data_IF_072966591899
#
_entry.id   IF_072966591899
#
_cell.length_a   1.000
_cell.length_b   1.000
_cell.length_c   1.000
_cell.angle_alpha   90.00
_cell.angle_beta   90.00
_cell.angle_gamma   90.00
#
_symmetry.space_group_name_H-M   'P 1'
#
loop_
_entity.id
_entity.type
_entity.pdbx_description
1 polymer ?
#
# COMPACT_ATOMS: atom_id res chain seq x y z
N UNK A 1 -18.27 3.87 -25.93
CA UNK A 1 -18.70 3.02 -25.54
C UNK A 1 -18.36 2.97 -24.34
N UNK A 2 -18.28 3.32 -23.48
CA UNK A 2 -17.34 3.35 -21.91
C UNK A 2 -17.96 2.50 -21.11
N UNK A 3 -19.00 1.97 -21.45
CA UNK A 3 -19.47 0.63 -20.14
C UNK A 3 -18.71 -0.69 -20.45
N UNK A 4 -17.92 -0.85 -21.36
CA UNK A 4 -17.42 -2.18 -21.59
C UNK A 4 -16.00 -2.25 -21.32
N UNK A 5 -15.41 -0.62 -20.75
CA UNK A 5 -14.40 -1.16 -20.00
C UNK A 5 -14.61 -1.58 -18.86
N UNK A 6 -13.77 -2.62 -18.68
CA UNK A 6 -13.34 -3.14 -16.97
C UNK A 6 -12.88 -1.91 -16.00
N UNK A 7 -12.97 -2.40 -14.71
CA UNK A 7 -12.29 -0.97 -13.83
C UNK A 7 -11.19 -0.51 -13.82
N UNK A 8 -10.08 -1.36 -14.23
CA UNK A 8 -9.25 -0.68 -14.55
C UNK A 8 -8.91 0.15 -16.11
N UNK A 9 -9.42 -0.50 -16.73
CA UNK A 9 -9.28 0.68 -18.23
C UNK A 9 -10.18 1.84 -18.10
N UNK A 10 -10.71 1.56 -17.35
CA UNK A 10 -11.91 2.69 -16.70
C UNK A 10 -10.67 3.73 -15.48
N UNK A 11 -9.84 3.26 -14.70
CA UNK A 11 -9.40 4.14 -13.81
C UNK A 11 -8.18 4.80 -14.85
N UNK A 12 -7.80 3.95 -16.33
CA UNK A 12 -6.68 4.22 -16.74
C UNK A 12 -6.90 5.55 -17.52
N UNK A 13 -8.21 5.14 -18.23
CA UNK A 13 -8.73 6.44 -19.13
C UNK A 13 -9.05 7.67 -18.53
N UNK A 14 -9.84 7.53 -17.38
CA UNK A 14 -9.98 8.50 -16.33
C UNK A 14 -9.54 8.89 -15.11
N UNK A 15 -7.80 8.52 -15.43
CA UNK A 15 -7.17 8.57 -14.17
C UNK A 15 -6.81 9.68 -13.44
N UNK A 16 -7.41 11.20 -14.23
CA UNK A 16 -7.57 12.07 -13.06
C UNK A 16 -8.65 12.13 -12.10
N UNK A 17 -9.82 11.71 -12.65
CA UNK A 17 -10.76 11.90 -11.84
C UNK A 17 -10.97 10.32 -10.56
N UNK A 18 -9.87 9.12 -11.02
CA UNK A 18 -9.86 8.42 -9.92
C UNK A 18 -9.03 8.78 -9.10
N UNK A 19 -7.63 9.28 -9.49
CA UNK A 19 -6.69 9.85 -8.63
C UNK A 19 -6.99 11.08 -7.38
N UNK A 20 -8.05 12.17 -7.70
CA UNK A 20 -8.70 12.99 -6.96
C UNK A 20 -9.68 12.15 -6.34
N UNK A 21 -10.73 11.06 -6.59
CA UNK A 21 -11.52 10.33 -5.49
C UNK A 21 -10.85 9.64 -4.89
N UNK A 22 -9.73 9.07 -5.00
CA UNK A 22 -8.64 7.99 -3.88
C UNK A 22 -7.81 9.11 -2.86
N UNK A 23 -7.58 10.58 -3.39
CA UNK A 23 -7.37 11.39 -2.46
C UNK A 23 -7.95 12.00 -1.46
N UNK A 24 -8.93 12.27 -1.87
CA UNK A 24 -10.08 12.63 -0.86
C UNK A 24 -10.89 11.63 -0.19
N UNK A 25 -10.94 10.59 -0.69
CA UNK A 25 -11.01 9.58 0.42
C UNK A 25 -9.68 8.92 1.30
N UNK A 26 -9.04 9.17 1.06
CA UNK A 26 -7.45 8.74 2.23
C UNK A 26 -7.30 10.33 2.61
N UNK A 27 -7.60 11.23 2.32
CA UNK A 27 -7.29 12.22 3.05
C UNK A 27 -8.50 12.88 4.39
N UNK A 28 -9.94 12.22 4.16
CA UNK A 28 -10.59 12.33 5.03
C UNK A 28 -10.10 10.81 5.89
N UNK A 29 -9.79 9.92 5.40
CA UNK A 29 -9.80 9.14 7.04
C UNK A 29 -8.19 8.95 7.56
N UNK A 30 -7.05 9.35 6.75
CA UNK A 30 -6.11 9.23 7.26
C UNK A 30 -5.24 10.51 7.34
N UNK A 31 -5.02 11.14 8.72
CA UNK A 31 -4.47 12.99 8.84
C UNK A 31 -3.29 12.53 9.19
N UNK A 32 -2.81 11.69 9.34
CA UNK A 32 -1.31 11.27 9.43
C UNK A 32 -0.12 10.83 7.90
N UNK A 33 -1.21 11.36 7.42
CA UNK A 33 -0.37 11.26 5.93
C UNK A 33 -0.60 12.71 4.61
N UNK A 34 0.21 13.12 3.98
CA UNK A 34 -0.30 14.25 3.34
C UNK A 34 0.15 13.46 1.92
N UNK A 35 -0.66 13.90 0.61
CA UNK A 35 -0.88 13.64 -0.18
C UNK A 35 -0.98 14.61 -1.14
N UNK A 36 0.15 14.60 -2.65
CA UNK A 36 0.17 15.66 -4.36
C UNK A 36 -0.43 14.19 -5.29
N UNK A 37 -1.31 14.93 -5.91
CA UNK A 37 -1.66 13.96 -7.46
C UNK A 37 -0.04 15.08 -8.05
N UNK A 38 0.63 14.15 -8.62
CA UNK A 38 1.21 14.17 -9.44
C UNK A 38 0.76 13.49 -11.24
N UNK A 39 1.58 13.45 -12.07
CA UNK A 39 1.06 13.35 -13.22
C UNK A 39 0.96 12.17 -13.55
N UNK A 40 0.07 11.56 -13.75
CA UNK A 40 -0.89 9.68 -13.27
C UNK A 40 -0.20 9.20 -11.77
N UNK A 41 -0.25 9.82 -11.17
CA UNK A 41 0.46 9.09 -9.48
C UNK A 41 0.18 10.12 -8.53
N UNK A 42 -0.43 9.38 -7.40
CA UNK A 42 -1.08 10.03 -6.28
C UNK A 42 0.40 9.59 -5.61
N UNK A 43 1.10 10.44 -4.78
CA UNK A 43 2.11 10.38 -3.82
C UNK A 43 1.45 10.82 -2.50
N UNK A 44 1.63 10.13 -1.63
CA UNK A 44 1.66 10.35 -0.18
C UNK A 44 2.53 9.91 0.70
N UNK A 45 2.57 10.59 1.52
CA UNK A 45 3.51 10.86 2.75
C UNK A 45 3.29 11.35 3.91
N UNK A 46 3.74 10.29 5.14
CA UNK A 46 3.48 10.35 6.61
C UNK A 46 4.81 9.39 7.58
N UNK A 47 4.41 9.41 8.64
CA UNK A 47 5.46 8.90 9.66
C UNK A 47 4.57 8.56 11.01
N UNK A 48 4.58 7.41 10.99
CA UNK A 48 4.26 6.35 12.33
C UNK A 48 5.41 6.62 13.21
N UNK A 49 4.89 5.95 14.39
CA UNK A 49 5.83 5.73 15.52
C UNK A 49 5.60 4.62 16.47
N UNK A 50 6.02 3.72 16.90
CA UNK A 50 5.72 2.39 17.48
C UNK A 50 7.30 2.20 18.06
N UNK A 51 7.08 2.11 19.83
CA UNK A 51 8.25 2.22 20.63
C UNK A 51 9.31 2.55 20.21
N UNK A 52 9.09 3.75 20.24
CA UNK A 52 10.29 4.76 19.80
C UNK A 52 10.81 4.66 18.46
N UNK A 53 10.46 3.77 17.69
CA UNK A 53 10.82 3.89 16.36
C UNK A 53 9.81 4.88 15.23
N UNK A 54 10.73 5.15 14.35
CA UNK A 54 9.83 6.35 13.88
C UNK A 54 9.33 5.55 12.48
N UNK A 55 8.70 5.18 11.60
CA UNK A 55 8.38 4.53 10.23
C UNK A 55 7.86 5.86 9.21
N UNK A 56 9.41 6.34 8.70
CA UNK A 56 8.97 7.14 7.12
C UNK A 56 8.03 5.94 6.20
N UNK A 57 7.04 6.14 5.99
CA UNK A 57 6.28 5.80 4.62
C UNK A 57 6.13 6.59 3.52
N UNK A 58 6.18 6.34 2.10
CA UNK A 58 5.84 6.59 1.11
C UNK A 58 4.59 5.56 0.35
N UNK A 59 3.64 6.33 0.43
CA UNK A 59 2.49 5.59 -0.47
C UNK A 59 2.67 5.94 -2.10
N UNK A 60 2.12 5.62 -2.40
CA UNK A 60 2.37 5.67 -4.29
C UNK A 60 1.03 4.55 -4.87
N UNK A 61 0.42 5.72 -5.50
CA UNK A 61 -0.54 4.99 -5.80
C UNK A 61 -1.07 5.56 -7.71
N UNK A 62 -1.44 4.60 -8.66
CA UNK A 62 -0.97 4.85 -10.30
C UNK A 62 -2.25 3.15 -10.58
N UNK A 63 -3.10 3.76 -11.20
CA UNK A 63 -3.86 3.04 -12.57
C UNK A 63 -3.05 2.67 -13.33
N UNK A 64 -2.10 2.71 -13.39
CA UNK A 64 -0.65 2.34 -14.66
C UNK A 64 0.43 1.37 -14.06
N UNK A 65 0.78 1.02 -12.88
CA UNK A 65 1.12 0.45 -12.13
C UNK A 65 0.44 -1.50 -12.56
N UNK A 66 1.48 -2.18 -13.19
CA UNK A 66 1.40 -3.56 -12.82
C UNK A 66 1.01 -3.90 -12.18
N UNK A 67 -0.09 -5.13 -12.16
CA UNK A 67 -0.67 -5.71 -10.90
C UNK A 67 -1.45 -5.45 -9.76
N UNK A 68 -0.48 -4.42 -8.80
CA UNK A 68 -1.60 -3.32 -8.13
C UNK A 68 -1.47 -2.14 -8.39
N UNK A 69 -2.30 -1.10 -7.85
CA UNK A 69 -2.52 0.12 -7.87
C UNK A 69 -1.57 0.83 -7.18
N UNK A 70 -1.14 -0.07 -6.09
CA UNK A 70 -0.33 0.86 -4.96
C UNK A 70 0.97 0.40 -4.77
N UNK A 71 1.86 1.25 -4.35
CA UNK A 71 3.24 0.88 -3.82
C UNK A 71 2.97 1.67 -2.23
N UNK A 72 3.84 1.15 -1.26
CA UNK A 72 3.85 0.96 0.19
C UNK A 72 5.25 1.21 0.48
N UNK A 73 6.02 2.24 0.71
CA UNK A 73 7.47 2.28 0.94
C UNK A 73 8.02 2.32 2.05
N UNK A 74 8.93 1.81 2.85
CA UNK A 74 9.26 2.24 4.34
C UNK A 74 10.65 3.22 4.17
N UNK A 75 11.09 4.30 3.78
CA UNK A 75 11.96 5.03 3.72
C UNK A 75 13.03 4.87 5.20
N UNK A 76 12.59 4.36 6.05
CA UNK A 76 13.57 4.59 7.89
C UNK A 76 14.48 3.65 7.38
N UNK A 77 15.66 4.21 7.77
CA UNK A 77 16.84 3.00 8.20
C UNK A 77 17.18 2.34 8.66
N UNK A 78 18.03 1.41 8.25
CA UNK A 78 18.33 0.30 9.02
C UNK A 78 17.06 -1.12 9.46
N UNK A 79 16.19 -0.88 8.72
CA UNK A 79 14.92 -2.50 8.31
C UNK A 79 15.79 -2.88 7.61
N UNK A 80 15.58 -4.44 8.26
CA UNK A 80 15.86 -5.75 7.86
C UNK A 80 14.61 -5.93 6.78
N UNK A 81 15.27 -6.02 5.36
CA UNK A 81 14.58 -5.86 4.29
C UNK A 81 14.42 -7.17 3.64
N UNK A 82 14.07 -8.21 3.45
CA UNK A 82 13.56 -9.39 3.05
C UNK A 82 12.21 -9.66 2.81
N UNK A 83 11.93 -11.18 2.54
CA UNK A 83 10.72 -11.96 2.48
C UNK A 83 10.29 -11.96 3.64
N UNK A 84 10.85 -12.47 4.86
CA UNK A 84 10.20 -12.74 6.19
C UNK A 84 9.75 -11.27 6.72
N UNK A 85 9.88 -10.43 6.32
CA UNK A 85 9.37 -8.90 6.66
C UNK A 85 8.92 -8.26 5.95
N UNK A 86 8.32 -8.88 5.07
CA UNK A 86 7.15 -9.05 3.82
C UNK A 86 7.60 -7.47 2.95
N UNK A 87 8.88 -7.46 2.39
CA UNK A 87 9.45 -7.00 1.66
C UNK A 87 9.11 -7.24 -0.34
N UNK A 88 8.40 -6.76 -0.93
CA UNK A 88 9.07 -7.36 -2.48
C UNK A 88 10.10 -6.94 -3.11
N UNK A 89 10.22 -7.75 -3.79
CA UNK A 89 11.57 -7.15 -4.82
C UNK A 89 11.78 -5.84 -5.39
N UNK A 90 10.86 -4.86 -5.32
CA UNK A 90 10.77 -3.39 -5.70
C UNK A 90 10.94 -2.81 -4.28
N UNK A 91 11.10 -3.38 -2.98
CA UNK A 91 11.20 -2.68 -1.73
C UNK A 91 10.01 -1.93 -1.34
N UNK A 92 8.92 -2.34 -1.94
CA UNK A 92 7.40 -2.32 -1.47
C UNK A 92 6.96 -3.11 -0.48
N UNK A 93 6.01 -2.43 0.42
CA UNK A 93 5.90 -4.26 0.94
C UNK A 93 4.46 -5.00 0.61
N UNK A 94 4.13 -5.92 0.89
CA UNK A 94 3.47 -6.76 0.79
C UNK A 94 2.68 -7.00 2.02
N UNK A 95 1.43 -6.42 1.75
CA UNK A 95 0.33 -5.91 2.70
C UNK A 95 -0.55 -6.84 2.60
N UNK A 96 -0.75 -7.57 1.74
CA UNK A 96 -2.04 -8.41 1.33
C UNK A 96 -1.29 -9.43 0.47
N UNK A 97 -2.51 -10.45 0.04
CA UNK A 97 -2.31 -12.07 -0.70
C UNK A 97 -3.20 -11.60 -2.19
N UNK A 98 -2.58 -11.05 -3.29
CA UNK A 98 -3.40 -10.57 -4.44
C UNK A 98 -4.72 -11.43 -5.01
N UNK A 99 -4.31 -12.91 -4.60
CA UNK A 99 -5.57 -13.91 -4.90
C UNK A 99 -6.46 -13.82 -3.94
N UNK A 100 -6.23 -13.61 -2.51
CA UNK A 100 -7.40 -13.90 -1.78
C UNK A 100 -8.14 -12.99 -1.13
N UNK A 101 -7.31 -11.81 -1.64
CA UNK A 101 -7.71 -10.56 -0.75
C UNK A 101 -8.37 -9.99 -1.87
N UNK A 102 -8.18 -9.42 -2.86
CA UNK A 102 -8.68 -8.76 -3.94
C UNK A 102 -10.18 -9.32 -4.40
N UNK A 103 -10.26 -10.72 -3.74
CA UNK A 103 -11.98 -11.62 -4.57
C UNK A 103 -12.34 -11.01 -5.93
N UNK A 104 -11.39 -11.48 -6.81
CA UNK A 104 -11.74 -11.23 -8.26
C UNK A 104 -11.88 -9.44 -8.59
N UNK A 105 -11.60 -8.50 -7.73
CA UNK A 105 -11.05 -7.45 -8.38
C UNK A 105 -10.47 -7.17 -9.17
N UNK A 106 -9.88 -6.47 -10.06
CA UNK A 106 -8.70 -6.20 -10.45
C UNK A 106 -7.45 -5.11 -9.83
N UNK A 107 -7.90 -4.60 -8.51
CA UNK A 107 -7.17 -3.88 -7.85
C UNK A 107 -8.14 -3.58 -6.51
N UNK A 108 -7.37 -3.47 -5.27
CA UNK A 108 -7.87 -2.78 -3.66
C UNK A 108 -7.89 -1.28 -4.02
N UNK A 109 -9.21 -0.79 -3.64
CA UNK A 109 -8.66 1.19 -3.51
C UNK A 109 -7.61 1.46 -2.01
N UNK A 110 -7.40 2.27 -2.25
CA UNK A 110 -5.82 3.02 -1.23
C UNK A 110 -6.25 2.90 -0.20
N UNK A 111 -7.43 3.28 0.18
CA UNK A 111 -7.73 3.48 1.28
C UNK A 111 -8.15 1.85 2.49
N UNK A 112 -8.26 1.01 1.35
CA UNK A 112 -8.63 -0.54 1.96
C UNK A 112 -6.90 -0.98 2.30
N UNK A 113 -5.83 -0.18 2.06
CA UNK A 113 -4.60 -0.78 1.95
C UNK A 113 -3.79 -0.06 2.81
N UNK A 114 -3.83 1.26 3.00
CA UNK A 114 -3.41 1.72 4.18
C UNK A 114 -3.59 1.40 5.89
N UNK A 115 -4.43 1.11 6.51
CA UNK A 115 -4.87 0.00 7.72
C UNK A 115 -3.65 -0.85 7.86
N UNK A 116 -3.54 -1.37 6.62
CA UNK A 116 -2.10 -2.87 6.71
C UNK A 116 -0.99 -2.13 7.25
N UNK A 117 -1.14 -0.71 6.76
CA UNK A 117 0.62 -0.55 7.31
C UNK A 117 0.67 -0.39 8.32
N UNK A 118 -0.59 -0.16 9.52
CA UNK A 118 -0.03 -0.22 11.07
C UNK A 118 -0.12 -1.54 11.62
N UNK A 119 -0.28 -2.35 10.87
CA UNK A 119 -0.58 -4.23 11.37
C UNK A 119 1.30 -4.65 11.10
N UNK A 120 1.47 -4.13 9.85
CA UNK A 120 3.10 -4.32 9.34
C UNK A 120 4.02 -3.81 10.55
N UNK A 121 3.88 -2.77 11.01
CA UNK A 121 4.51 -1.79 12.16
C UNK A 121 4.55 -2.71 12.96
N UNK A 122 3.23 -2.71 13.61
CA UNK A 122 3.00 -3.96 14.74
C UNK A 122 3.86 -4.96 14.56
N UNK A 123 3.59 -6.47 13.61
CA UNK A 123 4.52 -7.32 13.43
C UNK A 123 5.72 -7.08 13.03
N UNK A 124 6.32 -6.02 12.55
CA UNK A 124 7.54 -6.03 12.31
C UNK A 124 8.63 -5.69 13.43
N UNK A 125 7.91 -4.89 14.46
CA UNK A 125 8.18 -4.61 15.62
C UNK A 125 8.66 -5.90 16.81
N UNK A 126 7.26 -7.20 16.56
CA UNK A 126 7.25 -8.16 17.10
C UNK A 126 8.57 -9.51 16.39
N UNK A 127 8.55 -8.65 15.22
CA UNK A 127 9.70 -9.96 14.56
C UNK A 127 11.37 -9.46 15.22
N UNK A 128 11.76 -8.70 15.30
CA UNK A 128 12.27 -7.48 15.88
C UNK A 128 13.13 -8.68 17.52
N UNK A 129 11.75 -8.41 17.87
CA UNK A 129 11.82 -9.45 19.25
C UNK A 129 12.06 -11.09 18.97
N UNK A 130 11.33 -11.54 18.78
CA UNK A 130 10.91 -12.87 18.11
C UNK A 130 11.84 -13.82 16.78
N UNK A 131 11.94 -12.96 15.77
CA UNK A 131 13.31 -13.18 15.04
C UNK A 131 12.62 -14.07 13.86
N UNK A 132 10.86 -14.40 14.09
CA UNK A 132 9.75 -14.63 13.44
C UNK A 132 8.62 -14.15 13.02
N UNK A 133 7.94 -14.47 11.83
CA UNK A 133 6.63 -12.96 11.95
C UNK A 133 5.55 -13.96 12.45
N UNK A 134 4.91 -13.20 13.22
CA UNK A 134 3.85 -13.22 13.74
C UNK A 134 2.64 -12.78 13.12
N UNK A 135 2.16 -12.53 12.60
CA UNK A 135 1.44 -11.85 11.45
C UNK A 135 0.27 -12.67 10.81
N UNK A 136 -0.79 -12.90 10.26
CA UNK A 136 -1.50 -13.26 9.44
C UNK A 136 -0.60 -13.73 8.32
N UNK A 137 -0.14 -14.37 7.42
CA UNK A 137 0.39 -14.95 6.43
C UNK A 137 -0.26 -16.06 5.43
N UNK A 138 -0.72 -16.05 4.16
CA UNK A 138 -0.97 -17.32 3.16
C UNK A 138 0.04 -17.66 2.99
N UNK A 139 -0.15 -18.98 2.78
CA UNK A 139 1.19 -20.09 3.22
C UNK A 139 1.43 -19.90 1.25
N UNK A 140 2.91 -19.91 1.07
CA UNK A 140 3.80 -19.24 -0.13
C UNK A 140 3.53 -20.83 -0.83
N UNK A 141 3.09 -21.48 -0.66
CA UNK A 141 2.77 -23.12 -1.80
C UNK A 141 2.11 -23.09 -3.06
#
# INVERSE_FOLDING_TARGET
MDFMLNPKERAQKYWMGFLYKTLIECEKEFKWLSFEVKVKLLEGKGTLELNNRKYHLKVLCSPFFPNRFERVMVETKNLIKCADTHFNGDGSLCLYHPVFDLKGRPYLDLVEVIPWISEWIYYYDKYLEYKVWLGPEYPHN
#
